data_IF_278868053404
#
_entry.id   IF_278868053404
#
_cell.length_a   1.000
_cell.length_b   1.000
_cell.length_c   1.000
_cell.angle_alpha   90.00
_cell.angle_beta   90.00
_cell.angle_gamma   90.00
#
_symmetry.space_group_name_H-M   'P 1'
#
loop_
_entity.id
_entity.type
_entity.pdbx_description
1 polymer ?
#
# COMPACT_ATOMS: atom_id res chain seq x y z
N UNK A 1 -31.69 -4.60 -12.15
CA UNK A 1 -32.34 -4.55 -10.96
C UNK A 1 -31.47 -5.10 -9.98
N UNK A 2 -30.22 -4.43 -10.21
CA UNK A 2 -29.07 -5.64 -9.27
C UNK A 2 -28.48 -4.13 -8.47
N UNK A 3 -28.79 -3.07 -8.71
CA UNK A 3 -27.51 -2.01 -8.53
C UNK A 3 -28.08 -1.37 -6.80
N UNK A 4 -28.89 -2.16 -5.89
CA UNK A 4 -29.35 -1.50 -5.00
C UNK A 4 -28.16 -2.36 -3.84
N UNK A 5 -27.19 -3.01 -4.19
CA UNK A 5 -26.57 -4.04 -3.33
C UNK A 5 -25.07 -3.35 -3.13
N UNK A 6 -24.82 -2.04 -4.05
CA UNK A 6 -23.67 -1.13 -3.64
C UNK A 6 -23.52 0.11 -3.05
N UNK A 7 -24.46 0.52 -2.29
CA UNK A 7 -24.56 1.76 -1.83
C UNK A 7 -23.74 1.52 -0.31
N UNK A 8 -22.60 2.40 -0.11
CA UNK A 8 -21.83 1.97 0.98
C UNK A 8 -22.35 3.43 2.15
N UNK A 9 -21.86 2.38 3.74
CA UNK A 9 -22.19 3.71 4.67
C UNK A 9 -21.16 4.81 4.29
N UNK A 10 -21.71 6.03 4.74
CA UNK A 10 -21.18 7.57 4.43
C UNK A 10 -20.02 7.18 5.47
N UNK A 11 -19.77 6.53 6.71
CA UNK A 11 -18.82 6.69 7.51
C UNK A 11 -17.60 5.74 7.16
N UNK A 12 -18.24 4.56 6.31
CA UNK A 12 -16.91 3.94 5.93
C UNK A 12 -16.18 4.45 4.71
N UNK A 13 -17.08 5.15 4.19
CA UNK A 13 -16.81 6.12 2.95
C UNK A 13 -15.56 6.82 3.32
N UNK A 14 -16.19 8.12 4.87
CA UNK A 14 -15.34 9.05 4.92
C UNK A 14 -13.84 8.33 5.71
N UNK A 15 -14.18 7.39 6.33
CA UNK A 15 -12.75 6.68 6.80
C UNK A 15 -11.81 5.64 5.80
N UNK A 16 -12.28 5.28 4.89
CA UNK A 16 -11.66 4.87 3.79
C UNK A 16 -10.80 5.94 2.36
N UNK A 17 -11.77 7.23 2.84
CA UNK A 17 -11.41 8.60 1.36
C UNK A 17 -9.90 9.01 1.63
N UNK A 18 -9.32 9.24 3.17
CA UNK A 18 -7.63 9.33 2.74
C UNK A 18 -7.22 8.72 2.09
N UNK A 19 -7.09 7.67 1.79
CA UNK A 19 -6.37 6.08 0.77
C UNK A 19 -6.88 6.48 -0.54
N UNK A 20 -8.38 6.48 -0.63
CA UNK A 20 -8.81 6.88 -1.95
C UNK A 20 -8.47 7.84 -3.08
N UNK A 21 -8.54 9.17 -2.00
CA UNK A 21 -7.82 10.32 -2.69
C UNK A 21 -6.24 10.36 -2.50
N UNK A 22 -5.29 9.78 -2.07
CA UNK A 22 -4.11 9.53 -2.25
C UNK A 22 -3.80 8.47 -4.04
N UNK A 23 -5.08 7.35 -3.98
CA UNK A 23 -4.68 6.48 -5.15
C UNK A 23 -5.31 7.44 -6.22
N UNK A 24 -6.40 7.87 -6.08
CA UNK A 24 -6.68 9.21 -7.05
C UNK A 24 -5.96 9.82 -7.87
N UNK A 25 -4.94 10.67 -6.72
CA UNK A 25 -4.14 11.35 -7.11
C UNK A 25 -3.19 11.39 -8.59
N UNK A 26 -2.50 9.86 -8.55
CA UNK A 26 -1.97 9.18 -9.54
C UNK A 26 -2.31 8.47 -10.50
N UNK A 27 -3.49 8.46 -10.71
CA UNK A 27 -4.19 8.55 -11.59
C UNK A 27 -4.43 6.25 -11.69
N UNK A 28 -4.20 5.70 -10.40
CA UNK A 28 -3.91 4.70 -10.82
C UNK A 28 -5.53 4.97 -9.19
N UNK A 29 -6.77 5.07 -9.62
CA UNK A 29 -8.15 4.53 -8.84
C UNK A 29 -8.59 3.38 -8.48
N UNK A 30 -8.51 2.52 -7.48
CA UNK A 30 -8.97 0.74 -7.40
C UNK A 30 -9.96 0.71 -7.79
N UNK A 31 -11.17 1.90 -7.58
CA UNK A 31 -12.82 1.68 -8.16
C UNK A 31 -13.17 2.71 -7.91
N UNK A 32 -14.56 3.48 -8.35
CA UNK A 32 -15.22 4.85 -8.93
C UNK A 32 -16.40 4.27 -7.63
N UNK A 33 -16.63 5.72 -7.41
CA UNK A 33 -17.13 5.75 -6.25
C UNK A 33 -18.25 7.25 -6.92
N UNK A 34 -19.77 6.66 -7.01
CA UNK A 34 -20.58 8.20 -7.86
C UNK A 34 -21.92 7.51 -6.62
N UNK A 35 -22.22 8.65 -5.93
CA UNK A 35 -23.81 8.78 -5.07
C UNK A 35 -23.67 7.72 -4.46
N UNK A 36 -22.93 7.67 -3.50
CA UNK A 36 -22.64 6.42 -2.11
C UNK A 36 -22.06 5.08 -3.04
N UNK A 37 -22.77 5.02 -4.31
CA UNK A 37 -22.54 3.67 -5.04
C UNK A 37 -20.97 3.44 -5.25
N UNK A 38 -20.37 2.24 -4.95
CA UNK A 38 -18.92 2.01 -5.17
C UNK A 38 -19.07 0.69 -6.61
N UNK A 39 -18.40 0.88 -7.20
CA UNK A 39 -18.32 0.30 -8.20
C UNK A 39 -16.74 -0.30 -9.35
N UNK A 40 -16.76 -1.06 -10.12
CA UNK A 40 -15.36 -1.49 -10.39
C UNK A 40 -15.02 -0.66 -11.23
N UNK A 41 -13.97 -0.03 -11.96
CA UNK A 41 -13.59 0.83 -13.05
C UNK A 41 -14.17 0.54 -14.04
N UNK A 42 -15.07 1.17 -14.90
CA UNK A 42 -15.72 0.79 -15.89
C UNK A 42 -14.92 1.00 -17.05
N UNK A 43 -14.78 0.53 -18.20
CA UNK A 43 -13.99 -0.02 -19.34
C UNK A 43 -13.85 1.32 -19.76
N UNK A 44 -14.14 2.52 -19.43
CA UNK A 44 -14.30 3.74 -20.08
C UNK A 44 -12.47 4.55 -19.88
N UNK A 45 -12.59 4.22 -18.12
CA UNK A 45 -11.73 4.59 -17.16
C UNK A 45 -10.81 3.60 -17.10
N UNK A 46 -10.54 2.29 -17.72
CA UNK A 46 -8.85 1.93 -18.20
C UNK A 46 -7.79 2.14 -19.00
N UNK A 47 -8.48 3.48 -20.06
CA UNK A 47 -8.21 4.16 -21.00
C UNK A 47 -7.27 5.27 -19.94
N UNK A 48 -8.02 5.78 -18.90
CA UNK A 48 -7.09 6.60 -18.33
C UNK A 48 -5.66 5.98 -17.20
N UNK A 49 -6.24 4.66 -16.84
CA UNK A 49 -5.35 3.84 -16.07
C UNK A 49 -3.81 3.55 -16.57
N UNK A 50 -4.47 3.27 -17.87
CA UNK A 50 -3.41 2.95 -18.95
C UNK A 50 -2.43 4.13 -19.12
N UNK A 51 -3.25 5.40 -20.10
CA UNK A 51 -2.70 6.57 -19.44
C UNK A 51 -1.22 6.99 -18.59
N UNK A 52 -1.77 6.38 -17.22
CA UNK A 52 -0.95 6.70 -16.04
C UNK A 52 -0.13 5.81 -16.00
N UNK A 53 -0.30 4.59 -16.58
CA UNK A 53 0.85 3.58 -16.21
C UNK A 53 1.63 3.59 -17.89
N UNK A 54 1.59 4.30 -19.15
CA UNK A 54 2.32 4.70 -19.88
C UNK A 54 3.30 6.25 -19.29
N UNK A 55 2.59 7.00 -18.84
CA UNK A 55 3.47 8.37 -17.69
C UNK A 55 4.60 7.85 -16.77
N UNK A 56 4.16 6.74 -16.49
CA UNK A 56 5.01 6.31 -14.99
C UNK A 56 6.07 5.62 -16.09
N UNK A 57 5.81 4.92 -16.90
CA UNK A 57 6.96 4.57 -17.59
C UNK A 57 7.86 5.49 -18.06
N UNK A 58 7.20 6.13 -18.66
CA UNK A 58 7.63 7.16 -19.43
C UNK A 58 8.78 8.01 -18.32
N UNK A 59 8.52 8.58 -17.58
CA UNK A 59 9.19 8.96 -16.43
C UNK A 59 10.17 7.76 -15.90
N UNK A 60 10.19 6.91 -16.03
CA UNK A 60 11.35 5.97 -15.23
C UNK A 60 12.45 6.19 -16.73
N UNK A 61 11.78 5.68 -18.26
CA UNK A 61 12.46 6.10 -19.28
C UNK A 61 13.30 7.35 -19.22
N UNK A 62 12.71 8.11 -19.06
CA UNK A 62 13.30 9.59 -18.61
C UNK A 62 14.44 9.75 -17.74
N UNK A 63 14.45 9.39 -16.52
CA UNK A 63 15.23 9.27 -15.33
C UNK A 63 16.45 8.51 -15.97
N UNK A 64 16.06 7.05 -16.56
CA UNK A 64 17.15 6.47 -16.76
C UNK A 64 18.13 6.66 -17.89
N UNK A 65 17.60 7.79 -19.09
CA UNK A 65 18.16 8.04 -20.03
C UNK A 65 19.09 9.48 -19.52
N UNK A 66 18.42 10.09 -18.95
CA UNK A 66 19.45 11.01 -18.22
C UNK A 66 20.72 10.86 -16.91
N UNK A 67 20.12 9.65 -16.43
CA UNK A 67 20.89 9.32 -15.52
C UNK A 67 22.29 8.55 -16.19
N UNK A 68 22.08 7.84 -17.37
CA UNK A 68 22.98 7.11 -18.37
C UNK A 68 23.77 8.80 -19.46
N UNK A 69 22.96 9.60 -19.50
CA UNK A 69 23.61 10.52 -20.87
C UNK A 69 24.91 11.98 -19.47
N UNK A 70 24.53 11.68 -18.41
CA UNK A 70 25.37 12.70 -17.66
C UNK A 70 26.45 12.07 -17.21
N UNK A 71 26.76 10.70 -17.01
CA UNK A 71 27.56 9.33 -16.58
C UNK A 71 27.53 10.19 -15.18
N UNK A 72 26.73 9.73 -14.47
CA UNK A 72 26.56 10.24 -13.04
C UNK A 72 27.05 9.22 -12.17
N UNK A 73 27.53 7.99 -13.01
CA UNK A 73 27.88 6.97 -12.45
C UNK A 73 29.32 6.31 -13.46
N UNK A 74 30.20 5.38 -12.99
CA UNK A 74 30.90 4.45 -13.95
C UNK A 74 30.64 3.65 -14.47
N UNK A 75 31.34 2.98 -15.35
CA UNK A 75 31.38 1.76 -16.00
C UNK A 75 30.35 0.91 -16.02
N UNK A 76 30.33 0.60 -14.57
CA UNK A 76 30.01 -0.53 -13.47
C UNK A 76 28.55 -0.86 -13.22
N UNK A 77 28.29 0.38 -13.24
CA UNK A 77 26.77 0.96 -12.66
C UNK A 77 25.48 0.95 -13.62
N UNK A 78 25.54 0.74 -14.88
CA UNK A 78 24.77 0.51 -15.85
C UNK A 78 24.11 -0.62 -15.81
N UNK A 79 25.03 -1.41 -15.62
CA UNK A 79 23.98 -2.81 -15.33
C UNK A 79 22.82 -2.67 -14.05
N UNK A 80 23.64 -2.03 -13.14
CA UNK A 80 22.97 -2.04 -11.84
C UNK A 80 21.35 -0.58 -12.17
N UNK A 81 21.55 0.01 -13.06
CA UNK A 81 20.84 1.07 -13.67
C UNK A 81 19.41 0.36 -14.69
N UNK A 82 20.13 -0.46 -15.10
CA UNK A 82 19.69 -1.24 -15.96
C UNK A 82 18.14 -2.02 -15.46
N UNK A 83 18.83 -2.51 -14.21
CA UNK A 83 17.94 -3.50 -13.24
C UNK A 83 17.06 -2.69 -12.72
N UNK A 84 17.23 -1.74 -11.91
CA UNK A 84 16.64 -0.81 -11.26
C UNK A 84 15.47 -0.54 -12.52
N UNK A 85 15.44 -0.07 -13.40
CA UNK A 85 14.91 0.15 -14.22
C UNK A 85 13.97 -0.97 -14.87
N UNK A 86 14.16 -2.13 -15.11
CA UNK A 86 13.10 -3.42 -15.21
C UNK A 86 12.52 -3.76 -14.24
N UNK A 87 13.18 -3.57 -12.72
CA UNK A 87 11.91 -3.83 -11.59
C UNK A 87 11.26 -2.67 -11.38
N UNK A 88 11.32 -1.65 -11.68
CA UNK A 88 10.63 -0.49 -11.72
C UNK A 88 9.74 -0.69 -12.79
N UNK A 89 9.98 -1.14 -13.64
CA UNK A 89 8.56 -1.47 -15.08
C UNK A 89 7.74 -2.68 -14.27
N UNK A 90 7.79 -3.65 -13.72
CA UNK A 90 7.24 -4.80 -13.17
C UNK A 90 6.34 -4.00 -12.07
N UNK A 91 6.97 -3.10 -11.02
CA UNK A 91 6.20 -2.52 -10.22
C UNK A 91 5.27 -1.50 -10.97
N UNK A 92 5.46 -1.13 -12.12
CA UNK A 92 3.79 -0.74 -13.26
C UNK A 92 2.88 -1.51 -13.43
N UNK A 93 3.41 -2.85 -14.03
CA UNK A 93 2.71 -3.68 -14.44
C UNK A 93 2.28 -4.09 -13.33
N UNK A 94 2.36 -4.60 -12.02
CA UNK A 94 1.56 -5.59 -11.02
C UNK A 94 0.85 -4.01 -10.56
N UNK A 95 1.24 -2.40 -10.54
CA UNK A 95 0.22 -1.45 -10.04
C UNK A 95 -0.83 -1.91 -10.80
N UNK A 96 -0.75 -1.26 -11.92
CA UNK A 96 -1.71 -1.83 -12.96
C UNK A 96 -2.43 -3.16 -13.24
N UNK A 97 -2.05 -4.53 -12.81
CA UNK A 97 -2.68 -5.58 -11.94
C UNK A 97 -4.11 -5.20 -10.89
N UNK A 98 -3.17 -4.60 -10.20
CA UNK A 98 -3.92 -4.26 -8.25
C UNK A 98 -5.03 -3.82 -8.88
N UNK A 99 -4.72 -2.25 -9.18
CA UNK A 99 -5.64 -1.18 -9.25
C UNK A 99 -7.06 -1.28 -10.40
N UNK A 100 -6.23 -1.72 -11.64
CA UNK A 100 -7.32 -2.49 -13.10
C UNK A 100 -7.89 -3.63 -13.13
N UNK A 101 -6.96 -4.56 -13.00
CA UNK A 101 -7.69 -5.95 -13.13
C UNK A 101 -8.27 -6.35 -11.72
N UNK A 102 -7.93 -6.04 -10.61
CA UNK A 102 -8.43 -6.24 -9.29
C UNK A 102 -9.40 -5.46 -9.01
N UNK A 103 -9.94 -4.54 -9.25
CA UNK A 103 -10.92 -3.52 -9.50
C UNK A 103 -12.26 -4.29 -8.62
N UNK A 104 -12.50 -5.35 -9.19
CA UNK A 104 -14.08 -5.64 -8.93
C UNK A 104 -13.87 -6.81 -7.57
N UNK A 105 -12.99 -7.40 -7.56
CA UNK A 105 -12.65 -7.95 -5.64
C UNK A 105 -12.27 -7.06 -5.11
N UNK A 106 -11.85 -5.85 -4.82
CA UNK A 106 -11.56 -4.48 -4.13
C UNK A 106 -12.70 -3.98 -3.81
N UNK A 107 -13.91 -4.10 -4.87
CA UNK A 107 -15.47 -3.42 -4.45
C UNK A 107 -15.81 -4.48 -3.35
N UNK A 108 -15.79 -6.19 -3.75
CA UNK A 108 -16.51 -6.57 -3.22
C UNK A 108 -16.16 -7.02 -1.55
N UNK A 109 -14.72 -6.79 -1.69
CA UNK A 109 -13.83 -6.95 -0.27
C UNK A 109 -14.39 -5.51 0.33
N UNK A 110 -14.74 -4.48 0.24
CA UNK A 110 -15.19 -3.33 0.57
C UNK A 110 -16.62 -3.40 1.59
N UNK A 111 -17.65 -4.08 0.24
CA UNK A 111 -18.76 -5.03 0.80
C UNK A 111 -18.92 -5.94 1.39
N UNK A 112 -18.50 -6.89 1.26
CA UNK A 112 -17.98 -8.15 2.44
C UNK A 112 -17.69 -7.08 3.83
N UNK A 113 -16.70 -6.57 3.43
CA UNK A 113 -16.25 -5.63 5.51
C UNK A 113 -17.84 -4.71 6.08
N UNK A 114 -18.23 -4.37 4.79
CA UNK A 114 -19.58 -3.47 5.21
C UNK A 114 -20.79 -4.26 5.85
N UNK A 115 -20.87 -5.17 5.12
CA UNK A 115 -22.09 -6.15 5.31
C UNK A 115 -21.47 -6.71 7.05
N UNK A 116 -20.26 -7.06 6.98
CA UNK A 116 -19.89 -7.99 8.40
C UNK A 116 -20.00 -6.49 9.20
N UNK A 117 -19.60 -5.65 9.21
CA UNK A 117 -19.64 -4.35 10.34
C UNK A 117 -20.52 -4.21 10.84
N UNK A 118 -21.94 -4.48 9.89
CA UNK A 118 -23.43 -4.04 10.14
C UNK A 118 -24.08 -4.81 10.99
N UNK A 119 -23.63 -6.07 11.36
CA UNK A 119 -24.22 -7.28 11.84
C UNK A 119 -23.24 -7.35 13.45
N UNK A 120 -22.19 -6.52 13.57
CA UNK A 120 -21.49 -6.18 14.63
C UNK A 120 -21.45 -4.40 15.62
N UNK A 121 -23.03 -4.09 14.84
CA UNK A 121 -23.28 -2.27 14.95
C UNK A 121 -23.09 -1.46 16.41
N UNK A 122 -22.42 -2.25 17.35
CA UNK A 122 -22.56 -1.96 19.23
C UNK A 122 -21.40 -0.77 19.12
N UNK A 123 -19.89 -0.67 18.52
CA UNK A 123 -18.53 -0.34 18.46
C UNK A 123 -18.26 0.55 17.36
N UNK A 124 -18.91 0.66 15.92
CA UNK A 124 -18.09 1.18 15.03
C UNK A 124 -17.67 2.17 14.62
N UNK A 125 -18.35 3.04 15.21
CA UNK A 125 -18.03 4.57 15.46
C UNK A 125 -16.62 4.95 15.37
N UNK A 126 -16.08 4.30 16.88
CA UNK A 126 -14.82 4.72 17.19
C UNK A 126 -13.83 3.86 16.48
N UNK A 127 -13.76 2.38 16.18
CA UNK A 127 -12.71 1.63 15.04
C UNK A 127 -13.14 2.39 14.15
N UNK A 128 -13.62 2.99 13.00
CA UNK A 128 -13.95 4.02 11.85
C UNK A 128 -13.80 4.98 12.08
N UNK A 129 -13.10 5.89 12.94
CA UNK A 129 -12.48 7.20 13.37
C UNK A 129 -11.45 7.14 13.70
N UNK A 130 -10.29 5.92 14.54
CA UNK A 130 -9.23 5.37 14.67
C UNK A 130 -8.69 5.31 13.34
N UNK A 131 -9.43 3.98 12.79
CA UNK A 131 -9.25 3.97 11.16
C UNK A 131 -8.71 4.74 10.11
N UNK A 132 -9.61 5.61 10.56
CA UNK A 132 -9.12 7.34 9.38
C UNK A 132 -7.92 8.13 9.91
N UNK A 133 -8.06 8.00 11.10
CA UNK A 133 -6.74 8.84 11.35
C UNK A 133 -5.59 8.06 11.05
N UNK A 134 -5.43 6.91 11.65
CA UNK A 134 -4.23 6.27 11.44
C UNK A 134 -4.22 6.49 9.69
N UNK A 135 -5.05 6.31 8.77
CA UNK A 135 -4.68 6.64 7.34
C UNK A 135 -4.09 7.84 6.81
N UNK A 136 -4.38 8.79 7.66
CA UNK A 136 -3.83 10.31 7.44
C UNK A 136 -2.48 10.13 7.80
N UNK A 137 -2.22 9.35 8.88
CA UNK A 137 -1.11 9.40 9.85
C UNK A 137 -0.17 8.61 9.04
N UNK A 138 -0.30 7.55 7.94
CA UNK A 138 0.52 6.87 7.20
C UNK A 138 0.86 7.55 5.69
N UNK A 139 0.11 8.11 5.10
CA UNK A 139 -0.03 9.17 3.66
C UNK A 139 0.58 10.36 4.39
N UNK A 140 0.48 11.00 5.41
CA UNK A 140 1.56 12.00 5.58
C UNK A 140 2.90 11.52 6.02
N UNK A 141 3.28 10.02 6.67
CA UNK A 141 4.55 9.74 7.04
C UNK A 141 4.88 9.46 5.49
N UNK A 142 4.49 8.82 4.66
CA UNK A 142 5.08 8.96 3.11
C UNK A 142 5.40 9.63 2.70
N UNK A 143 4.39 10.85 2.52
CA UNK A 143 4.42 11.70 1.40
C UNK A 143 5.79 12.70 2.28
N UNK A 144 5.83 12.81 3.53
CA UNK A 144 7.09 13.64 4.59
C UNK A 144 8.29 12.95 4.53
N UNK A 145 8.44 11.62 4.39
CA UNK A 145 9.78 10.80 4.12
C UNK A 145 10.32 10.43 3.14
N UNK A 146 9.65 10.86 1.24
CA UNK A 146 9.82 10.97 0.26
C UNK A 146 10.47 12.23 0.19
N UNK A 147 9.20 13.29 0.62
CA UNK A 147 10.05 14.98 0.45
C UNK A 147 11.58 15.15 1.14
N UNK A 148 11.92 14.57 2.49
CA UNK A 148 12.94 14.59 2.90
C UNK A 148 13.89 13.57 2.37
N UNK A 149 13.80 12.60 1.88
CA UNK A 149 14.86 11.83 1.35
C UNK A 149 15.67 12.29 0.51
N UNK A 150 14.24 12.98 -0.88
CA UNK A 150 14.24 13.81 -1.69
C UNK A 150 15.73 14.65 -1.45
N UNK A 151 15.30 15.64 -0.57
CA UNK A 151 16.24 16.56 -0.01
C UNK A 151 17.39 16.40 0.79
N UNK A 152 17.57 15.30 1.34
CA UNK A 152 18.73 14.91 1.98
C UNK A 152 19.81 14.43 0.91
N UNK A 153 18.80 13.48 -0.34
CA UNK A 153 19.93 12.87 -1.40
C UNK A 153 20.52 14.26 -2.09
N UNK A 154 19.62 15.19 -2.63
CA UNK A 154 20.28 15.96 -3.18
C UNK A 154 21.04 16.67 -2.33
N UNK A 155 21.37 17.16 -1.02
CA UNK A 155 22.25 17.69 -0.58
C UNK A 155 23.52 16.66 -0.21
N UNK A 156 23.48 15.18 -0.15
CA UNK A 156 24.43 14.46 -0.39
C UNK A 156 25.16 14.32 -1.80
N UNK A 157 24.87 14.54 -2.76
CA UNK A 157 25.28 14.08 -4.04
C UNK A 157 25.34 15.29 -4.58
N UNK A 158 25.57 17.06 -3.81
CA UNK A 158 25.72 18.41 -4.27
C UNK A 158 25.15 18.64 -5.75
N UNK A 159 23.94 17.83 -5.78
CA UNK A 159 22.90 18.00 -7.21
C UNK A 159 22.04 19.52 -7.17
N UNK A 160 22.66 20.81 -7.16
CA UNK A 160 21.93 21.35 -7.55
C UNK A 160 20.72 22.09 -8.68
N UNK A 161 20.90 20.46 -9.75
CA UNK A 161 20.51 20.47 -11.00
C UNK A 161 20.12 19.17 -10.91
N UNK A 162 18.59 19.27 -11.16
CA UNK A 162 17.58 18.04 -11.54
C UNK A 162 16.73 17.34 -10.30
N UNK A 163 16.76 18.34 -9.45
CA UNK A 163 15.47 17.61 -8.12
C UNK A 163 14.28 17.67 -8.15
N UNK A 164 14.00 18.45 -9.04
CA UNK A 164 12.31 17.93 -9.68
C UNK A 164 12.12 17.09 -10.16
N UNK A 165 13.13 16.50 -11.23
CA UNK A 165 13.27 15.32 -11.83
C UNK A 165 12.81 13.95 -11.13
N UNK A 166 14.01 13.82 -10.06
CA UNK A 166 14.15 12.72 -8.81
C UNK A 166 12.77 12.57 -8.30
N UNK A 167 12.47 14.02 -7.88
CA UNK A 167 10.82 13.95 -6.59
C UNK A 167 9.84 13.36 -7.83
N UNK A 168 9.46 13.70 -9.34
CA UNK A 168 8.82 13.23 -10.10
C UNK A 168 8.88 11.84 -10.27
N UNK A 169 9.91 11.31 -10.44
CA UNK A 169 10.58 9.87 -10.18
C UNK A 169 10.22 9.15 -9.13
N UNK A 170 10.10 9.78 -7.82
CA UNK A 170 9.94 8.68 -6.48
C UNK A 170 8.52 9.00 -6.42
N UNK A 171 7.53 9.67 -7.03
CA UNK A 171 5.83 9.53 -7.28
C UNK A 171 5.44 8.63 -7.53
N UNK A 172 6.53 8.10 -8.66
CA UNK A 172 5.76 6.35 -9.50
C UNK A 172 6.12 5.14 -7.43
N UNK A 173 6.97 5.87 -7.40
CA UNK A 173 7.22 4.71 -6.35
C UNK A 173 6.29 5.13 -4.57
N UNK A 174 5.66 6.04 -4.41
CA UNK A 174 4.80 6.17 -3.93
C UNK A 174 3.81 5.78 -3.87
N UNK A 175 3.06 5.25 -5.58
CA UNK A 175 2.21 4.58 -5.31
C UNK A 175 2.03 2.80 -5.37
N UNK A 176 3.25 2.71 -5.07
CA UNK A 176 3.89 1.06 -4.83
C UNK A 176 3.71 1.13 -3.01
N UNK A 177 3.95 2.03 -2.25
CA UNK A 177 4.05 2.40 -1.27
C UNK A 177 2.61 2.02 -0.29
N UNK A 178 1.94 2.88 -1.27
CA UNK A 178 0.28 3.77 -0.89
C UNK A 178 -0.70 1.98 -1.40
N UNK A 179 -0.15 1.18 -2.31
CA UNK A 179 -0.71 -0.41 -2.43
C UNK A 179 -0.52 -1.36 -1.20
N UNK A 180 0.67 -1.07 -0.50
CA UNK A 180 0.99 -1.84 0.69
C UNK A 180 0.30 -1.31 1.62
N UNK A 181 0.35 0.04 2.05
CA UNK A 181 -0.08 0.33 3.04
C UNK A 181 -1.76 0.24 2.98
N UNK A 182 -2.81 0.16 2.13
CA UNK A 182 -3.85 -0.15 1.63
C UNK A 182 -3.85 -1.58 2.29
N UNK A 183 -3.00 -2.47 1.59
CA UNK A 183 -3.35 -3.67 1.47
C UNK A 183 -2.94 -4.08 3.41
N UNK A 184 -2.22 -3.44 4.00
CA UNK A 184 -2.17 -3.48 5.53
C UNK A 184 -3.42 -2.90 6.23
N UNK A 185 -3.71 -1.88 5.87
CA UNK A 185 -4.72 -1.05 6.90
C UNK A 185 -6.26 -2.13 6.02
N UNK A 186 -6.17 -3.26 5.29
CA UNK A 186 -7.46 -3.55 5.05
C UNK A 186 -7.39 -4.45 5.83
N UNK A 187 -6.31 -5.36 5.85
CA UNK A 187 -6.22 -6.78 6.91
C UNK A 187 -6.15 -6.13 8.26
N UNK A 188 -6.15 -5.02 8.13
CA UNK A 188 -5.74 -4.32 10.26
C UNK A 188 -7.20 -4.36 10.74
N UNK A 189 -8.11 -3.97 9.31
CA UNK A 189 -9.70 -3.49 9.55
C UNK A 189 -10.19 -4.89 9.81
N UNK A 190 -10.07 -6.15 8.89
CA UNK A 190 -10.21 -7.11 8.85
C UNK A 190 -10.34 -7.98 10.45
N UNK A 191 -8.62 -8.32 10.81
CA UNK A 191 -9.14 -8.38 11.77
C UNK A 191 -9.92 -8.06 13.29
N UNK A 192 -10.21 -6.46 12.95
CA UNK A 192 -10.26 -5.76 14.40
C UNK A 192 -11.44 -6.24 13.98
N UNK A 193 -12.18 -6.43 13.12
CA UNK A 193 -13.65 -7.30 12.70
C UNK A 193 -13.74 -8.35 13.47
N UNK A 194 -13.23 -9.28 12.99
CA UNK A 194 -13.02 -10.97 13.73
C UNK A 194 -12.78 -10.37 15.04
N UNK A 195 -12.12 -10.03 15.89
CA UNK A 195 -11.88 -10.22 17.11
C UNK A 195 -13.06 -9.33 17.94
N UNK A 196 -13.68 -8.03 17.08
CA UNK A 196 -14.86 -7.79 17.59
C UNK A 196 -16.21 -8.95 17.92
N UNK A 197 -16.31 -9.82 16.58
CA UNK A 197 -16.88 -11.01 16.16
C UNK A 197 -16.58 -11.94 17.29
N UNK A 198 -15.54 -12.33 17.51
CA UNK A 198 -15.35 -13.77 18.70
C UNK A 198 -15.82 -12.62 19.89
N UNK A 199 -15.58 -11.55 20.19
CA UNK A 199 -16.27 -10.99 21.76
C UNK A 199 -17.29 -10.56 21.68
N UNK A 200 -18.68 -10.66 20.78
CA UNK A 200 -19.92 -11.22 20.71
C UNK A 200 -20.52 -12.26 21.19
N UNK A 201 -19.64 -13.07 19.92
CA UNK A 201 -20.63 -14.78 20.05
C UNK A 201 -19.83 -14.98 21.80
N UNK A 202 -18.28 -14.96 22.18
CA UNK A 202 -18.54 -14.85 23.70
C UNK A 202 -19.40 -14.87 24.40
N UNK A 203 -19.94 -13.52 24.59
CA UNK A 203 -20.92 -12.48 24.93
C UNK A 203 -22.30 -13.38 24.66
N UNK A 204 -22.80 -14.01 23.86
CA UNK A 204 -24.05 -14.66 23.07
C UNK A 204 -23.71 -16.09 23.94
N UNK A 205 -22.83 -16.71 23.61
CA UNK A 205 -22.70 -17.93 25.11
C UNK A 205 -23.17 -17.93 25.84
N UNK A 206 -22.68 -16.77 26.55
CA UNK A 206 -23.19 -16.50 27.94
C UNK A 206 -24.74 -16.57 28.26
N UNK A 207 -25.25 -15.95 27.22
CA UNK A 207 -26.93 -15.86 27.70
C UNK A 207 -27.44 -16.95 27.52
N UNK A 208 -29.06 -16.91 27.64
CA UNK A 208 -30.13 -17.70 27.93
C UNK A 208 -30.47 -18.41 26.33
N UNK A 209 -31.16 -19.27 26.10
CA UNK A 209 -30.93 -20.25 24.93
C UNK A 209 -31.95 -19.77 24.00
N UNK A 210 -32.88 -19.10 24.18
CA UNK A 210 -33.63 -18.28 22.89
C UNK A 210 -33.64 -17.35 22.38
N UNK A 211 -32.30 -16.35 23.07
CA UNK A 211 -31.88 -15.45 22.07
C UNK A 211 -30.71 -16.04 21.35
N UNK A 212 -29.91 -17.50 21.92
CA UNK A 212 -28.68 -17.70 21.10
C UNK A 212 -28.80 -18.11 19.66
N UNK A 213 -30.36 -18.74 19.55
CA UNK A 213 -30.91 -19.35 18.14
C UNK A 213 -30.79 -18.22 17.38
N UNK A 214 -31.73 -17.04 17.40
CA UNK A 214 -31.59 -16.22 16.38
C UNK A 214 -30.04 -14.97 16.12
N UNK A 215 -29.61 -15.08 17.01
CA UNK A 215 -28.35 -14.41 16.86
C UNK A 215 -27.38 -15.48 16.28
N UNK A 216 -27.55 -16.40 16.56
CA UNK A 216 -26.50 -17.36 16.00
C UNK A 216 -26.29 -17.35 14.64
N UNK A 217 -27.65 -17.56 13.66
CA UNK A 217 -27.16 -17.35 12.05
C UNK A 217 -26.98 -15.91 11.64
N UNK A 218 -26.77 -14.56 12.12
CA UNK A 218 -26.85 -13.58 11.82
C UNK A 218 -24.57 -13.10 11.84
N UNK A 219 -24.86 -13.98 13.36
CA UNK A 219 -23.02 -13.83 13.54
C UNK A 219 -22.30 -14.91 12.73
N UNK A 220 -23.39 -16.32 12.41
CA UNK A 220 -22.65 -16.58 11.43
C UNK A 220 -22.41 -16.72 10.13
N UNK A 221 -23.17 -15.87 9.76
CA UNK A 221 -23.62 -14.88 8.35
C UNK A 221 -22.53 -14.07 8.45
N UNK A 222 -21.58 -12.60 9.48
CA UNK A 222 -20.92 -11.87 9.80
C UNK A 222 -19.63 -13.07 9.57
N UNK A 223 -19.37 -13.94 10.18
CA UNK A 223 -17.99 -14.85 10.09
C UNK A 223 -17.76 -14.78 8.61
N UNK A 224 -19.01 -15.73 7.80
CA UNK A 224 -18.61 -15.93 6.10
C UNK A 224 -18.09 -14.57 5.64
N UNK A 225 -18.92 -13.20 6.20
CA UNK A 225 -18.37 -12.32 5.13
C UNK A 225 -17.04 -11.63 5.49
N UNK A 226 -16.47 -12.07 6.62
CA UNK A 226 -15.05 -11.67 7.50
C UNK A 226 -13.97 -12.38 6.46
N UNK A 227 -13.88 -13.58 6.34
CA UNK A 227 -13.33 -14.65 5.74
C UNK A 227 -13.58 -14.43 4.17
N UNK A 228 -14.39 -13.90 3.59
CA UNK A 228 -14.43 -13.80 2.05
C UNK A 228 -13.95 -12.47 1.62
N UNK A 229 -14.59 -11.28 2.65
CA UNK A 229 -13.28 -10.40 2.54
C UNK A 229 -11.67 -10.54 2.53
N UNK A 230 -11.20 -11.46 3.72
CA UNK A 230 -9.39 -11.70 3.68
C UNK A 230 -9.57 -12.32 2.66
N UNK A 231 -10.39 -13.10 2.21
CA UNK A 231 -9.60 -14.10 0.47
C UNK A 231 -9.80 -12.99 -0.20
N UNK A 232 -10.67 -11.97 -0.22
CA UNK A 232 -10.67 -11.26 -1.72
C UNK A 232 -9.59 -10.09 -1.76
N UNK A 233 -9.09 -9.78 -0.37
CA UNK A 233 -7.84 -8.80 0.08
C UNK A 233 -6.60 -9.73 -0.69
N UNK A 234 -6.54 -11.14 0.28
CA UNK A 234 -5.43 -11.48 -0.33
C UNK A 234 -4.61 -11.82 -2.05
N UNK A 235 -6.60 -12.08 -2.52
CA UNK A 235 -6.41 -12.22 -4.26
C UNK A 235 -5.96 -10.73 -4.81
N UNK A 236 -6.33 -9.42 -4.30
CA UNK A 236 -6.28 -8.25 -4.50
C UNK A 236 -4.84 -7.73 -4.46
N UNK A 237 -4.20 -7.97 -3.44
CA UNK A 237 -2.95 -7.55 -3.05
C UNK A 237 -1.59 -8.64 -2.79
N UNK A 238 -1.77 -9.92 -3.50
CA UNK A 238 -0.35 -11.03 -3.17
C UNK A 238 0.53 -10.20 -4.32
N UNK A 239 0.13 -10.05 -5.43
CA UNK A 239 1.26 -9.20 -6.04
C UNK A 239 2.02 -8.45 -6.05
N UNK A 240 1.39 -7.22 -4.83
CA UNK A 240 1.66 -5.96 -4.63
C UNK A 240 2.71 -6.61 -3.09
N UNK A 241 2.01 -7.36 -2.85
CA UNK A 241 3.17 -7.78 -1.65
C UNK A 241 4.43 -8.19 -1.98
N UNK A 242 4.32 -9.34 -3.20
CA UNK A 242 5.80 -9.88 -3.69
C UNK A 242 5.95 -9.01 -4.10
N UNK A 243 5.79 -7.97 -4.92
CA UNK A 243 6.67 -7.10 -5.79
C UNK A 243 7.40 -6.33 -4.88
N UNK A 244 6.44 -5.73 -3.65
CA UNK A 244 7.23 -4.68 -2.69
C UNK A 244 8.44 -5.50 -1.86
N UNK A 245 8.64 -6.77 -1.44
CA UNK A 245 9.27 -7.72 -0.98
C UNK A 245 10.39 -7.80 -1.54
N UNK A 246 10.17 -8.44 -3.35
CA UNK A 246 11.25 -8.15 -4.18
C UNK A 246 12.04 -6.53 -4.34
N UNK A 247 11.13 -5.73 -4.66
CA UNK A 247 12.19 -4.40 -4.53
C UNK A 247 12.62 -3.89 -3.34
N UNK A 248 12.07 -4.47 -2.07
CA UNK A 248 12.79 -4.09 -0.93
C UNK A 248 14.02 -4.87 -0.86
N UNK A 249 14.15 -5.74 -0.71
CA UNK A 249 15.62 -6.82 -1.44
C UNK A 249 16.72 -6.13 -2.22
N UNK A 250 15.88 -5.59 -3.84
CA UNK A 250 16.92 -5.05 -4.80
C UNK A 250 17.10 -3.61 -4.06
N UNK A 251 16.23 -2.91 -3.58
CA UNK A 251 16.70 -1.92 -3.16
C UNK A 251 17.87 -1.65 -2.20
N UNK A 252 18.15 -2.66 -1.29
CA UNK A 252 18.63 -2.90 -0.33
C UNK A 252 20.11 -3.04 -0.98
N UNK A 253 20.40 -4.44 -1.72
CA UNK A 253 21.54 -4.50 -2.88
C UNK A 253 22.04 -3.26 -3.56
N UNK A 254 21.19 -2.68 -4.33
CA UNK A 254 21.33 -1.48 -5.37
C UNK A 254 22.15 -0.39 -4.20
N UNK A 255 21.25 -0.09 -2.89
CA UNK A 255 21.91 0.69 -2.36
C UNK A 255 23.70 0.69 -1.58
N UNK A 256 23.48 -0.71 -1.55
CA UNK A 256 24.93 -1.14 -0.82
C UNK A 256 25.72 -0.71 -1.66
N UNK A 257 25.58 -1.45 -3.33
CA UNK A 257 26.49 -1.60 -4.35
C UNK A 257 27.20 0.01 -4.55
N UNK A 258 25.89 0.68 -4.66
CA UNK A 258 26.00 2.68 -4.75
C UNK A 258 27.21 2.91 -4.05
N UNK A 259 26.97 2.93 -2.69
CA UNK A 259 27.56 2.94 -1.61
C UNK A 259 29.17 2.59 -1.59
N UNK A 260 29.24 1.27 -2.50
CA UNK A 260 30.45 0.64 -2.23
C UNK A 260 31.38 1.29 -3.33
N UNK A 261 30.73 2.00 -4.25
CA UNK A 261 31.25 2.61 -5.31
C UNK A 261 31.76 3.51 -5.08
N UNK A 262 30.75 4.45 -4.40
CA UNK A 262 31.16 5.73 -3.69
C UNK A 262 32.13 5.68 -3.12
N UNK A 263 32.30 4.92 -2.28
CA UNK A 263 33.57 4.88 -1.11
C UNK A 263 35.11 4.33 -1.66
N UNK A 264 34.79 3.73 -2.68
CA UNK A 264 36.52 3.96 -3.97
C UNK A 264 36.21 4.59 -4.47
N UNK A 265 35.78 5.84 -4.89
CA UNK A 265 36.32 6.37 -5.89
C UNK A 265 36.54 8.07 -4.86
N UNK A 266 35.91 8.11 -3.89
CA UNK A 266 35.95 9.59 -2.79
C UNK A 266 37.08 9.35 -2.56
N UNK A 267 37.82 10.74 -2.33
CA UNK A 267 38.62 11.24 -1.40
C UNK A 267 38.27 10.65 -0.10
N UNK A 268 39.42 10.62 0.83
CA UNK A 268 39.56 10.84 2.08
C UNK A 268 37.91 11.71 3.38
N UNK A 269 38.40 13.29 2.72
CA UNK A 269 37.58 13.52 3.09
C UNK A 269 36.44 14.10 3.00
N UNK A 270 35.88 13.75 1.38
CA UNK A 270 34.70 13.69 1.24
C UNK A 270 33.67 12.36 1.10
N UNK A 271 34.60 11.41 1.89
CA UNK A 271 34.41 10.24 1.92
C UNK A 271 33.38 10.43 3.98
N UNK A 272 34.23 11.20 4.80
CA UNK A 272 34.18 11.16 5.77
C UNK A 272 32.51 12.29 5.99
N UNK A 273 32.48 13.17 5.22
CA UNK A 273 31.18 14.12 5.56
C UNK A 273 30.01 13.29 4.44
N UNK A 274 30.30 13.42 3.28
CA UNK A 274 29.15 12.67 2.39
C UNK A 274 29.01 11.43 2.25
N UNK A 275 29.71 10.71 2.58
CA UNK A 275 29.69 9.43 2.07
C UNK A 275 28.90 9.27 3.94
N UNK A 276 28.95 9.29 5.13
CA UNK A 276 28.07 9.04 5.76
C UNK A 276 26.86 9.28 5.94
N UNK A 277 26.62 10.92 5.44
CA UNK A 277 25.62 11.25 4.68
C UNK A 277 24.65 10.33 3.93
N UNK A 278 24.70 10.12 2.96
CA UNK A 278 24.74 8.94 1.81
C UNK A 278 24.06 7.53 2.29
N UNK A 279 25.15 6.87 3.31
CA UNK A 279 25.13 6.24 3.92
C UNK A 279 23.62 6.04 5.24
N UNK A 280 23.70 7.19 5.83
CA UNK A 280 22.09 7.28 6.59
C UNK A 280 21.28 7.50 6.12
N UNK A 281 21.52 8.56 4.91
CA UNK A 281 20.25 8.35 4.03
C UNK A 281 19.64 6.71 3.22
N UNK A 282 20.34 6.08 2.96
CA UNK A 282 20.11 4.88 2.43
C UNK A 282 19.87 3.95 3.78
N UNK A 283 20.58 3.84 4.35
CA UNK A 283 19.80 3.07 5.49
C UNK A 283 18.21 3.06 5.79
N UNK A 284 18.10 4.70 6.58
CA UNK A 284 16.86 5.25 6.34
C UNK A 284 15.78 4.77 5.33
N UNK A 285 15.78 4.83 4.00
CA UNK A 285 15.29 4.96 2.82
C UNK A 285 14.84 3.28 3.05
N UNK A 286 15.93 1.81 3.25
CA UNK A 286 15.80 0.73 2.88
C UNK A 286 14.73 -0.25 4.64
N UNK A 287 15.28 0.95 5.62
CA UNK A 287 14.55 0.47 7.04
C UNK A 287 13.00 1.11 7.04
N UNK A 288 12.44 2.22 6.22
CA UNK A 288 11.17 2.39 6.10
C UNK A 288 10.23 1.16 5.12
N UNK A 289 10.96 0.29 3.82
CA UNK A 289 10.51 -0.31 3.09
C UNK A 289 10.52 -1.37 3.86
N UNK A 290 11.14 -1.80 5.09
CA UNK A 290 11.24 -3.49 5.99
C UNK A 290 10.21 -2.76 6.61
N UNK A 291 10.29 -2.13 7.26
CA UNK A 291 8.88 -1.60 8.28
C UNK A 291 7.27 -1.75 7.56
N UNK A 292 7.62 -1.32 6.53
CA UNK A 292 6.54 -1.64 5.34
C UNK A 292 5.70 -3.13 5.71
N UNK A 293 7.12 -4.09 5.10
CA UNK A 293 6.63 -5.48 5.10
C UNK A 293 7.01 -5.89 6.59
N UNK A 294 7.57 -5.42 7.56
CA UNK A 294 7.14 -5.70 8.73
C UNK A 294 5.49 -5.65 9.32
N UNK A 295 4.66 -4.10 9.14
CA UNK A 295 3.53 -4.02 8.99
C UNK A 295 2.62 -4.84 8.76
N UNK A 296 3.20 -5.28 7.55
CA UNK A 296 2.00 -6.25 6.66
C UNK A 296 1.94 -7.62 7.49
N UNK A 297 3.14 -8.07 7.69
CA UNK A 297 3.05 -9.72 8.26
C UNK A 297 2.56 -9.48 9.61
N UNK A 298 2.82 -8.46 10.40
CA UNK A 298 2.03 -8.14 11.96
C UNK A 298 0.49 -8.05 11.71
N UNK A 299 -0.05 -7.73 10.84
CA UNK A 299 -1.21 -7.47 10.23
C UNK A 299 -1.46 -8.73 9.85
N UNK A 300 -1.35 -9.66 9.26
CA UNK A 300 -1.54 -10.72 8.83
C UNK A 300 -1.65 -11.61 9.96
N UNK A 301 -0.51 -11.94 10.51
CA UNK A 301 -0.44 -11.99 11.78
C UNK A 301 -1.42 -12.24 13.10
N UNK A 302 -1.85 -10.90 13.07
CA UNK A 302 -2.89 -10.77 13.95
C UNK A 302 -4.73 -11.32 13.95
N UNK A 303 -4.71 -11.15 12.21
CA UNK A 303 -5.97 -11.68 11.21
C UNK A 303 -5.79 -13.20 11.86
N UNK A 304 -4.54 -13.95 11.70
CA UNK A 304 -4.49 -15.34 11.76
C UNK A 304 -4.86 -15.82 13.28
N UNK A 305 -4.57 -14.96 14.58
CA UNK A 305 -4.39 -15.34 16.10
C UNK A 305 -6.26 -14.78 16.28
N UNK A 306 -6.78 -13.76 15.47
CA UNK A 306 -8.12 -14.06 15.91
C UNK A 306 -9.14 -15.01 14.95
N UNK A 307 -8.58 -15.63 14.14
CA UNK A 307 -8.88 -16.37 13.50
C UNK A 307 -8.99 -18.18 14.43
N UNK A 308 -7.86 -17.97 14.59
CA UNK A 308 -7.61 -19.14 15.62
C UNK A 308 -8.41 -19.01 16.69
N UNK A 309 -8.54 -17.89 17.39
CA UNK A 309 -9.54 -17.60 18.54
C UNK A 309 -10.89 -17.75 18.46
N UNK A 310 -11.69 -17.72 17.09
CA UNK A 310 -12.84 -18.25 16.54
C UNK A 310 -13.26 -19.42 16.46
N UNK A 311 -12.21 -20.28 16.17
CA UNK A 311 -12.10 -21.51 15.96
C UNK A 311 -12.33 -22.65 17.14
N UNK A 312 -12.56 -21.86 18.39
CA UNK A 312 -11.73 -22.87 19.99
C UNK A 312 -13.17 -22.49 20.23
#
# INVERSE_FOLDING_TARGET
MENSRNIIDEKILDALSPLIFAQNFFLFPKFMITERCIAPIAPRSYTSSFVGAVLMLLIRIYRLVTVCFYNYFGENSDALLLANFVVGCFGTIFSYVINVVQSANAVYMVIELQEALWCLSSNIKQSLSDYKFWNIVNIACIFGGYILYTGLFGVANQETHGEASFLVSHLVSITYDLNIILATRTVILTASILEAWNSKMSEILSEETEVRENCSQDMFSAYEKIINAFNLCKKAYQFGIFYHTFQTFHSILYSMQLFLEYAKSASHEELKVFGLLRGVTYFAWNSKNFLLLVNVSVACERFYAALRDAET
#
